data_IF_332726075698
#
_entry.id   IF_332726075698
#
_cell.length_a   1.000
_cell.length_b   1.000
_cell.length_c   1.000
_cell.angle_alpha   90.00
_cell.angle_beta   90.00
_cell.angle_gamma   90.00
#
_symmetry.space_group_name_H-M   'P 1'
#
loop_
_entity.id
_entity.type
_entity.pdbx_description
1 polymer ?
#
# COMPACT_ATOMS: atom_id res chain seq x y z
N UNK A 1 1.41 42.37 5.41
CA UNK A 1 1.17 42.37 6.68
C UNK A 1 0.16 41.26 7.00
N UNK A 2 1.01 40.07 8.01
CA UNK A 2 0.53 38.92 8.60
C UNK A 2 -0.41 39.17 9.53
N UNK A 3 -2.02 39.25 9.51
CA UNK A 3 -3.03 39.28 9.85
C UNK A 3 -2.58 38.74 11.25
N UNK A 4 -3.21 38.81 12.30
CA UNK A 4 -2.86 38.16 13.65
C UNK A 4 -3.69 36.99 13.94
N UNK A 5 -3.41 36.09 14.89
CA UNK A 5 -3.94 34.64 15.47
C UNK A 5 -5.20 34.91 15.47
N UNK A 6 -6.03 33.63 14.71
CA UNK A 6 -6.93 33.48 14.81
C UNK A 6 -7.24 32.15 15.70
N UNK A 7 -8.04 32.86 16.69
CA UNK A 7 -7.64 31.58 17.76
C UNK A 7 -8.74 30.12 17.08
N UNK A 8 -9.28 30.39 15.94
CA UNK A 8 -9.78 29.36 15.56
C UNK A 8 -9.60 27.78 15.40
N UNK A 9 -8.26 27.80 15.02
CA UNK A 9 -7.65 26.47 14.48
C UNK A 9 -7.77 26.67 13.06
N UNK A 10 -8.15 27.11 12.24
CA UNK A 10 -8.59 27.50 10.75
C UNK A 10 -7.79 28.05 9.85
N UNK A 11 -6.93 27.80 9.06
CA UNK A 11 -6.32 28.67 8.07
C UNK A 11 -6.94 28.96 7.13
N UNK A 12 -6.46 29.59 5.61
CA UNK A 12 -7.18 30.14 4.64
C UNK A 12 -6.75 28.97 3.64
N UNK A 13 -8.22 28.28 2.57
CA UNK A 13 -7.37 27.52 1.61
C UNK A 13 -6.39 28.28 0.97
N UNK A 14 -4.99 27.60 0.64
CA UNK A 14 -4.16 27.63 -0.50
C UNK A 14 -4.71 27.31 -1.96
N UNK A 15 -5.45 28.09 -2.92
CA UNK A 15 -5.88 27.20 -4.32
C UNK A 15 -5.59 28.00 -5.33
N UNK A 16 -4.89 26.66 -6.37
CA UNK A 16 -4.26 27.39 -7.61
C UNK A 16 -5.45 26.81 -8.58
N UNK A 17 -6.01 27.68 -9.44
CA UNK A 17 -6.92 27.54 -10.36
C UNK A 17 -6.26 26.90 -11.47
N UNK A 18 -6.64 26.08 -12.62
CA UNK A 18 -5.81 25.75 -13.61
C UNK A 18 -6.85 25.95 -15.01
N UNK A 19 -6.04 25.75 -15.99
CA UNK A 19 -7.49 26.26 -17.24
C UNK A 19 -7.45 24.78 -17.40
N UNK A 20 -8.54 24.79 -18.39
CA UNK A 20 -9.33 23.61 -18.42
C UNK A 20 -8.28 22.55 -19.35
N UNK A 21 -7.54 23.61 -20.53
CA UNK A 21 -6.66 22.96 -21.28
C UNK A 21 -5.81 21.66 -20.53
N UNK A 22 -4.50 22.37 -19.57
CA UNK A 22 -4.26 21.99 -18.64
C UNK A 22 -4.59 20.86 -17.12
N UNK A 23 -5.55 20.85 -16.91
CA UNK A 23 -6.37 20.41 -16.19
C UNK A 23 -6.82 19.01 -17.06
N UNK A 24 -7.23 18.76 -18.04
CA UNK A 24 -7.65 17.09 -19.00
C UNK A 24 -6.03 17.12 -19.18
N UNK A 25 -4.95 17.97 -19.97
CA UNK A 25 -3.65 17.26 -19.74
C UNK A 25 -3.08 16.55 -18.83
N UNK A 26 -3.39 16.69 -17.53
CA UNK A 26 -3.13 16.30 -16.04
C UNK A 26 -3.26 14.93 -15.65
N UNK A 27 -5.50 15.44 -16.17
CA UNK A 27 -6.05 13.84 -15.97
C UNK A 27 -5.61 12.92 -16.70
N UNK A 28 -5.57 13.15 -18.10
CA UNK A 28 -4.75 12.54 -19.19
C UNK A 28 -3.24 11.62 -18.94
N UNK A 29 -2.68 12.59 -18.16
CA UNK A 29 -1.51 12.35 -18.40
C UNK A 29 -1.24 10.98 -16.36
N UNK A 30 -1.95 11.45 -15.87
CA UNK A 30 -1.71 10.42 -14.69
C UNK A 30 -2.54 9.39 -15.04
N UNK A 31 -3.81 9.51 -15.85
CA UNK A 31 -4.39 8.31 -16.07
C UNK A 31 -3.63 7.82 -16.93
N UNK A 32 -3.17 7.73 -18.21
CA UNK A 32 -2.12 7.17 -18.69
C UNK A 32 -0.91 6.07 -17.94
N UNK A 33 -0.33 7.07 -17.30
CA UNK A 33 0.33 6.43 -15.84
C UNK A 33 -0.19 5.44 -14.95
N UNK A 34 -0.96 5.62 -14.19
CA UNK A 34 -1.90 4.51 -13.82
C UNK A 34 -2.00 2.71 -14.04
N UNK A 35 -2.83 3.77 -15.67
CA UNK A 35 -2.80 2.02 -16.40
C UNK A 35 -2.04 1.38 -16.69
N UNK A 36 -0.73 1.63 -16.93
CA UNK A 36 0.72 1.06 -16.95
C UNK A 36 0.54 0.08 -15.47
N UNK A 37 -0.08 0.58 -14.94
CA UNK A 37 0.71 0.02 -13.35
C UNK A 37 -0.02 -1.30 -13.37
N UNK A 38 0.85 -2.13 -13.05
CA UNK A 38 0.68 -4.03 -12.89
C UNK A 38 1.15 -4.65 -11.28
N UNK A 39 0.63 -5.28 -10.83
CA UNK A 39 0.71 -6.71 -10.13
C UNK A 39 1.89 -7.14 -10.61
N UNK A 40 3.34 -7.33 -9.89
CA UNK A 40 4.35 -7.57 -10.36
C UNK A 40 4.66 -8.37 -9.28
N UNK A 41 5.33 -9.71 -9.32
CA UNK A 41 5.85 -10.83 -8.44
C UNK A 41 7.48 -10.96 -8.69
N UNK A 42 7.81 -10.85 -9.90
CA UNK A 42 9.48 -11.08 -10.24
C UNK A 42 10.43 -9.80 -9.94
N UNK A 43 11.18 -9.64 -9.17
CA UNK A 43 11.95 -8.47 -8.59
C UNK A 43 13.18 -8.74 -9.19
N UNK A 44 13.50 -7.75 -9.52
CA UNK A 44 15.35 -7.62 -9.72
C UNK A 44 15.93 -7.42 -8.27
N UNK A 45 16.95 -7.87 -8.05
CA UNK A 45 17.51 -7.54 -6.60
C UNK A 45 18.60 -6.22 -6.89
N UNK A 46 18.17 -5.05 -7.72
CA UNK A 46 18.97 -4.02 -8.17
C UNK A 46 18.38 -3.38 -6.86
N UNK A 47 19.02 -2.86 -6.42
CA UNK A 47 18.95 -1.73 -5.15
C UNK A 47 18.21 -0.58 -5.24
N UNK A 48 17.50 -0.07 -4.80
CA UNK A 48 16.36 1.09 -4.79
C UNK A 48 16.79 2.15 -3.41
N UNK A 49 17.29 3.58 -3.85
CA UNK A 49 17.80 4.07 -2.58
C UNK A 49 16.68 4.43 -1.77
N UNK A 50 16.91 4.83 -0.71
CA UNK A 50 16.24 5.00 0.78
C UNK A 50 15.23 5.78 0.29
N UNK A 51 15.68 7.41 0.05
CA UNK A 51 15.04 8.31 -0.05
C UNK A 51 13.54 8.43 -1.34
N UNK A 52 13.70 7.27 -1.90
CA UNK A 52 12.67 6.93 -2.77
C UNK A 52 11.26 6.16 -2.23
N UNK A 53 12.24 5.28 -1.41
CA UNK A 53 10.90 4.66 -0.28
C UNK A 53 9.75 5.87 0.91
N UNK A 54 11.07 6.63 1.12
CA UNK A 54 10.46 7.52 2.09
C UNK A 54 9.90 8.73 1.28
N UNK A 55 10.29 9.07 0.16
CA UNK A 55 9.31 10.14 -0.80
C UNK A 55 7.71 8.89 -1.18
N UNK A 56 7.84 7.92 -1.26
CA UNK A 56 6.44 7.20 -1.45
C UNK A 56 5.65 7.19 0.32
N UNK A 57 6.48 7.10 1.43
CA UNK A 57 5.73 7.25 2.20
C UNK A 57 5.19 8.14 2.94
N UNK A 58 5.85 9.62 2.43
CA UNK A 58 5.50 10.87 2.80
C UNK A 58 4.26 11.24 1.99
N UNK A 59 4.20 10.45 0.30
CA UNK A 59 2.90 10.56 -0.08
C UNK A 59 1.75 9.93 0.43
N UNK A 60 2.20 8.69 0.67
CA UNK A 60 0.78 7.67 1.98
C UNK A 60 0.21 8.49 2.73
N UNK A 61 1.55 9.43 3.23
CA UNK A 61 1.02 10.17 4.70
C UNK A 61 0.07 11.31 4.50
N UNK A 62 -0.09 11.84 3.29
CA UNK A 62 -1.11 13.24 2.74
C UNK A 62 -2.27 12.50 2.54
N UNK A 63 -2.78 11.33 2.72
CA UNK A 63 -3.51 10.81 2.65
C UNK A 63 -4.86 11.13 3.72
N UNK A 64 -6.21 11.86 3.36
CA UNK A 64 -7.17 11.77 4.20
C UNK A 64 -7.25 10.58 5.74
N UNK A 65 -7.94 10.72 6.65
CA UNK A 65 -8.38 9.89 7.57
C UNK A 65 -9.24 10.49 8.67
N UNK A 66 -10.17 9.40 9.37
CA UNK A 66 -11.49 10.12 9.95
C UNK A 66 -10.60 10.55 11.39
N UNK A 67 -10.95 11.70 11.27
CA UNK A 67 -10.86 13.12 12.22
C UNK A 67 -8.96 13.19 12.07
N UNK A 68 -8.72 12.80 10.84
CA UNK A 68 -7.33 13.35 10.87
C UNK A 68 -6.43 12.54 11.92
N UNK A 69 -6.73 11.30 12.57
CA UNK A 69 -5.98 10.50 13.15
C UNK A 69 -4.87 9.61 12.69
N UNK A 70 -4.65 9.66 11.07
CA UNK A 70 -3.38 8.87 10.38
C UNK A 70 -2.85 7.85 11.22
N UNK A 71 -4.01 6.46 11.46
CA UNK A 71 -4.32 5.38 11.84
C UNK A 71 -3.18 4.43 11.05
N UNK A 72 -1.98 4.95 11.06
CA UNK A 72 -0.90 3.91 9.74
C UNK A 72 0.06 4.25 10.29
N UNK A 73 1.16 2.71 10.23
CA UNK A 73 2.87 3.07 9.84
C UNK A 73 3.22 2.14 9.55
N UNK A 74 4.11 2.72 8.85
CA UNK A 74 4.51 2.22 7.43
C UNK A 74 5.67 1.40 7.96
N UNK A 75 6.08 0.43 7.86
CA UNK A 75 7.69 -0.44 8.37
C UNK A 75 8.40 -0.27 7.05
N UNK A 76 9.11 -0.27 6.97
CA UNK A 76 10.27 -0.33 5.47
C UNK A 76 11.45 -1.06 5.79
N UNK A 77 11.54 -2.42 4.94
CA UNK A 77 12.53 -3.33 5.42
C UNK A 77 13.29 -3.93 4.21
N UNK A 78 14.74 -3.42 4.52
CA UNK A 78 16.05 -3.77 3.47
C UNK A 78 16.37 -4.91 4.32
N UNK A 79 16.54 -5.33 5.26
CA UNK A 79 17.73 -6.27 6.11
C UNK A 79 17.43 -7.55 5.49
N UNK A 80 18.17 -7.91 4.68
CA UNK A 80 17.81 -9.09 3.89
C UNK A 80 17.92 -10.71 5.07
N UNK A 81 18.35 -10.65 5.79
CA UNK A 81 18.19 -11.58 7.25
C UNK A 81 16.32 -11.38 7.40
N UNK A 82 16.02 -10.37 7.66
CA UNK A 82 14.53 -10.28 8.56
C UNK A 82 13.63 -9.98 7.02
N UNK A 83 13.78 -10.05 5.67
CA UNK A 83 13.17 -10.36 4.79
C UNK A 83 13.01 -12.14 4.90
N UNK A 84 14.20 -12.81 4.89
CA UNK A 84 13.88 -13.99 4.96
C UNK A 84 13.10 -14.87 5.87
N UNK A 85 12.97 -14.51 7.01
CA UNK A 85 12.61 -14.75 8.40
C UNK A 85 10.75 -14.12 8.06
N UNK A 86 10.52 -13.29 7.83
CA UNK A 86 9.28 -12.64 6.75
C UNK A 86 8.68 -13.85 6.18
N UNK A 87 9.45 -13.91 4.98
CA UNK A 87 9.67 -15.19 3.66
C UNK A 87 8.62 -16.73 4.49
N UNK A 88 9.71 -16.78 5.45
CA UNK A 88 9.20 -17.99 5.80
C UNK A 88 8.13 -18.02 6.72
N UNK A 89 7.61 -17.69 7.88
CA UNK A 89 6.38 -17.40 8.18
C UNK A 89 5.31 -16.90 6.99
N UNK A 90 5.40 -16.14 6.03
CA UNK A 90 4.60 -16.51 5.15
C UNK A 90 4.23 -17.80 4.12
N UNK A 91 5.27 -17.96 3.63
CA UNK A 91 5.09 -19.02 2.98
C UNK A 91 4.58 -20.19 3.92
N UNK A 92 4.90 -20.33 4.96
CA UNK A 92 4.46 -21.36 6.17
C UNK A 92 3.00 -20.94 5.88
N UNK A 93 2.44 -19.76 6.29
CA UNK A 93 0.62 -19.60 6.40
C UNK A 93 0.29 -19.42 5.16
N UNK A 94 0.71 -19.58 4.10
CA UNK A 94 0.34 -19.96 2.94
C UNK A 94 0.03 -21.23 2.16
N UNK A 95 1.16 -22.03 2.91
CA UNK A 95 0.99 -23.58 2.65
C UNK A 95 -0.10 -23.95 3.49
N UNK A 96 -0.48 -23.35 4.84
CA UNK A 96 -1.79 -24.22 5.51
C UNK A 96 -3.32 -23.50 4.94
N UNK A 97 -2.78 -22.93 4.04
CA UNK A 97 -3.78 -21.98 3.60
C UNK A 97 -4.64 -22.86 2.30
N UNK A 98 -3.81 -22.94 1.42
CA UNK A 98 -3.71 -23.59 0.61
C UNK A 98 -4.04 -25.28 0.45
N UNK A 99 -3.63 -25.35 1.56
CA UNK A 99 -3.73 -27.37 1.45
C UNK A 99 -5.53 -27.42 2.65
N UNK A 100 -5.67 -26.64 3.75
CA UNK A 100 -6.84 -26.65 4.43
C UNK A 100 -7.54 -25.42 4.74
N UNK A 101 -7.57 -24.06 4.45
CA UNK A 101 -8.62 -23.16 4.34
C UNK A 101 -8.61 -22.71 3.08
N UNK A 102 -8.62 -22.79 1.94
CA UNK A 102 -8.94 -22.87 0.91
C UNK A 102 -10.06 -23.22 0.42
N UNK A 103 -11.37 -22.55 0.50
CA UNK A 103 -11.97 -23.17 -0.83
C UNK A 103 -12.10 -22.93 -2.35
N UNK A 104 -12.75 -24.08 -2.63
CA UNK A 104 -12.51 -24.37 -4.16
C UNK A 104 -12.73 -22.98 -5.40
N UNK A 105 -13.49 -22.25 -4.96
CA UNK A 105 -14.31 -21.42 -5.70
C UNK A 105 -13.36 -20.32 -5.83
N UNK A 106 -12.46 -20.30 -4.65
CA UNK A 106 -11.57 -19.07 -4.54
C UNK A 106 -10.18 -19.69 -4.95
N UNK A 107 -9.13 -20.56 -5.19
CA UNK A 107 -8.66 -21.29 -5.75
C UNK A 107 -8.77 -21.16 -7.27
N UNK A 108 -9.97 -21.71 -7.68
CA UNK A 108 -10.41 -21.40 -9.22
C UNK A 108 -10.22 -19.92 -9.52
N UNK A 109 -10.31 -18.77 -8.82
CA UNK A 109 -9.95 -17.09 -8.88
C UNK A 109 -8.40 -16.98 -9.19
N UNK A 110 -8.09 -18.10 -7.97
CA UNK A 110 -6.32 -17.27 -7.96
C UNK A 110 -5.88 -17.86 -9.46
N UNK A 111 -5.71 -19.24 -9.79
CA UNK A 111 -5.28 -20.17 -10.52
C UNK A 111 -4.89 -19.47 -11.80
N UNK A 112 -5.41 -18.04 -12.93
CA UNK A 112 -5.45 -17.31 -13.36
C UNK A 112 -4.25 -16.42 -12.96
N UNK A 113 -4.25 -16.21 -12.10
CA UNK A 113 -3.34 -15.24 -10.92
C UNK A 113 -1.95 -15.79 -11.04
N UNK A 114 -1.36 -17.02 -11.62
CA UNK A 114 -0.27 -17.68 -11.16
C UNK A 114 0.52 -17.73 -9.77
N UNK A 115 -0.61 -17.77 -8.48
CA UNK A 115 0.08 -17.34 -7.30
C UNK A 115 -0.07 -18.67 -6.63
N UNK A 116 1.10 -18.70 -5.88
CA UNK A 116 1.25 -20.15 -5.08
C UNK A 116 2.05 -19.79 -3.43
N UNK A 117 2.47 -20.92 -3.15
CA UNK A 117 2.64 -20.56 -1.24
C UNK A 117 4.35 -20.34 -2.02
N UNK A 118 4.55 -20.16 -2.70
CA UNK A 118 6.52 -19.33 -2.81
C UNK A 118 6.59 -18.08 -3.18
N UNK A 119 7.31 -17.23 -2.12
CA UNK A 119 7.02 -15.64 -2.18
C UNK A 119 8.93 -15.58 -2.14
N UNK A 120 9.22 -15.62 -3.15
CA UNK A 120 10.53 -14.72 -3.80
C UNK A 120 10.10 -13.36 -3.78
N UNK A 121 9.32 -13.01 -4.50
CA UNK A 121 9.06 -11.46 -4.02
C UNK A 121 9.25 -10.72 -2.57
N UNK A 122 9.39 -11.53 -1.66
CA UNK A 122 10.02 -10.63 -0.06
C UNK A 122 11.49 -10.84 0.01
N UNK A 123 12.08 -11.27 -0.43
CA UNK A 123 13.44 -11.61 -0.71
C UNK A 123 14.01 -11.23 -1.58
N UNK A 124 13.55 -10.83 -2.83
CA UNK A 124 14.51 -10.76 -4.36
C UNK A 124 13.97 -9.00 -3.85
N UNK A 125 12.97 -8.75 -3.70
CA UNK A 125 12.47 -6.83 -3.96
C UNK A 125 13.45 -6.15 -2.76
N UNK A 126 14.26 -4.97 -3.01
CA UNK A 126 15.05 -4.45 -3.21
C UNK A 126 14.54 -4.32 -1.53
N UNK A 127 13.46 -3.66 -1.30
CA UNK A 127 12.61 -3.24 -0.16
C UNK A 127 11.49 -4.03 0.30
N UNK A 128 10.66 -4.60 1.37
CA UNK A 128 9.53 -4.78 1.81
C UNK A 128 8.73 -3.50 2.47
N UNK A 129 7.80 -3.23 2.30
CA UNK A 129 6.98 -2.29 2.93
C UNK A 129 5.59 -2.98 3.12
N UNK A 130 5.71 -3.03 5.08
CA UNK A 130 4.82 -3.10 5.86
C UNK A 130 3.49 -2.31 6.35
N UNK A 131 2.43 -2.14 6.03
CA UNK A 131 1.57 -1.53 6.36
C UNK A 131 0.38 -1.88 7.66
N UNK A 132 1.13 -0.99 8.49
CA UNK A 132 0.61 -1.32 9.69
C UNK A 132 -0.99 -0.63 10.05
N UNK A 133 -2.17 -0.88 10.09
CA UNK A 133 -2.98 -0.35 10.87
C UNK A 133 -3.15 0.00 12.45
N UNK A 134 -3.20 1.05 12.96
CA UNK A 134 -3.84 1.31 14.60
C UNK A 134 -5.17 1.21 14.62
N UNK A 135 -6.00 0.66 14.78
CA UNK A 135 -7.06 0.29 15.85
C UNK A 135 -6.98 1.35 17.41
N UNK A 136 -6.52 1.70 18.12
CA UNK A 136 -6.37 2.42 19.40
C UNK A 136 -5.07 3.48 19.06
N UNK A 137 -5.30 4.31 19.56
CA UNK A 137 -4.81 5.84 20.05
C UNK A 137 -4.48 6.10 21.29
N UNK A 138 -3.11 6.63 21.59
CA UNK A 138 -2.95 7.18 22.49
C UNK A 138 -3.44 8.76 22.62
N UNK A 139 -4.58 9.21 23.43
CA UNK A 139 -5.09 10.22 23.52
C UNK A 139 -4.55 10.80 24.76
N UNK A 140 -3.97 12.70 24.55
CA UNK A 140 -3.79 13.59 25.30
C UNK A 140 -3.51 13.44 26.49
N UNK A 141 -4.72 13.12 27.22
CA UNK A 141 -4.98 12.68 28.78
C UNK A 141 -3.86 11.31 29.16
N UNK A 142 -3.52 10.72 28.17
CA UNK A 142 -3.01 9.42 28.47
C UNK A 142 -3.60 8.32 28.30
N UNK A 143 -4.76 7.79 28.01
CA UNK A 143 -5.56 7.01 27.97
C UNK A 143 -5.87 6.00 26.21
N UNK A 144 -5.66 5.51 26.08
CA UNK A 144 -6.22 4.91 25.05
C UNK A 144 -7.62 4.84 24.59
N UNK A 145 -7.69 4.83 23.26
CA UNK A 145 -9.21 5.57 22.90
C UNK A 145 -8.83 4.91 21.16
N UNK A 146 -10.16 4.57 20.72
CA UNK A 146 -10.34 4.07 19.37
C UNK A 146 -9.62 5.17 18.33
N UNK A 147 -9.76 4.57 16.89
CA UNK A 147 -9.39 5.69 15.85
C UNK A 147 -10.75 4.89 15.14
N UNK A 148 -10.68 6.37 14.52
CA UNK A 148 -12.07 6.11 13.35
C UNK A 148 -11.96 5.69 11.71
N UNK A 149 -12.69 4.69 11.18
CA UNK A 149 -12.26 4.71 9.56
C UNK A 149 -10.86 4.49 9.34
N UNK A 150 -10.53 3.61 10.47
CA UNK A 150 -9.22 3.29 10.45
C UNK A 150 -8.88 2.50 9.18
N UNK A 151 -9.48 1.20 8.54
CA UNK A 151 -9.33 0.48 7.42
C UNK A 151 -9.32 1.37 6.23
N UNK A 152 -10.70 1.96 6.04
CA UNK A 152 -10.39 3.10 4.69
C UNK A 152 -9.07 4.16 4.87
N UNK A 153 -8.88 4.20 5.90
CA UNK A 153 -7.94 5.23 5.97
C UNK A 153 -6.56 4.48 5.40
N UNK A 154 -6.31 3.85 6.53
CA UNK A 154 -4.75 2.92 5.60
C UNK A 154 -5.19 2.32 4.27
N UNK A 155 -6.08 2.16 3.59
CA UNK A 155 -6.93 1.82 2.43
C UNK A 155 -6.33 3.06 1.21
N UNK A 156 -6.89 4.02 1.42
CA UNK A 156 -6.07 5.07 0.78
C UNK A 156 -5.26 5.51 0.92
N UNK A 157 -4.59 5.40 1.82
CA UNK A 157 -2.83 5.46 2.06
C UNK A 157 -2.03 4.64 1.47
N UNK A 158 -2.82 3.78 1.36
CA UNK A 158 -1.87 2.32 0.36
C UNK A 158 -2.23 2.36 -1.06
N UNK A 159 -3.05 3.50 -1.27
CA UNK A 159 -3.26 3.44 -2.92
C UNK A 159 -2.56 4.64 -3.14
N UNK A 160 -2.18 5.44 -2.66
CA UNK A 160 -1.28 6.61 -2.73
C UNK A 160 0.06 6.86 -2.56
N UNK A 161 0.44 5.66 -1.69
CA UNK A 161 1.97 4.71 -1.41
C UNK A 161 2.00 3.76 -3.04
N UNK A 162 1.27 2.93 -3.14
CA UNK A 162 1.41 2.48 -4.71
C UNK A 162 0.83 3.42 -6.58
N UNK A 163 0.81 4.23 -6.22
CA UNK A 163 0.40 5.54 -7.13
C UNK A 163 2.42 5.88 -7.12
N UNK A 164 2.69 6.24 -6.12
CA UNK A 164 3.85 6.94 -6.18
C UNK A 164 5.03 6.04 -6.31
N UNK A 165 4.93 4.53 -5.77
CA UNK A 165 6.07 4.21 -6.75
C UNK A 165 5.73 3.76 -7.54
N UNK A 166 4.72 3.46 -8.65
CA UNK A 166 4.42 3.70 -9.73
C UNK A 166 5.29 4.95 -10.70
N UNK A 167 4.88 6.18 -9.97
CA UNK A 167 4.81 7.20 -10.93
C UNK A 167 6.47 7.24 -10.87
N UNK A 168 7.28 6.66 -9.95
CA UNK A 168 9.05 6.70 -9.82
C UNK A 168 9.56 5.56 -10.26
N UNK A 169 8.47 4.92 -11.78
CA UNK A 169 9.09 3.81 -12.35
C UNK A 169 9.26 3.03 -11.74
N UNK A 170 8.69 1.99 -10.56
CA UNK A 170 9.03 1.28 -9.47
C UNK A 170 7.78 0.25 -9.17
N UNK A 171 8.02 -1.00 -9.25
CA UNK A 171 6.90 -1.88 -9.39
C UNK A 171 6.80 -2.44 -8.00
N UNK A 172 5.49 -2.94 -7.01
CA UNK A 172 4.71 -3.69 -6.60
C UNK A 172 3.73 -4.24 -6.05
N UNK A 173 3.53 -4.99 -5.47
CA UNK A 173 1.95 -5.67 -5.25
C UNK A 173 2.03 -5.88 -3.76
N UNK A 174 0.30 -6.01 -3.15
CA UNK A 174 -0.24 -5.96 -2.27
C UNK A 174 -0.49 -7.13 -1.72
N UNK A 175 0.04 -8.12 -0.78
CA UNK A 175 0.74 -9.46 -0.53
C UNK A 175 0.06 -9.02 0.90
N UNK A 176 -1.23 -10.48 1.02
CA UNK A 176 -1.46 -10.20 2.53
C UNK A 176 -1.73 -11.77 2.62
N UNK A 177 -0.63 -12.67 3.60
CA UNK A 177 -0.49 -14.04 3.76
C UNK A 177 -1.15 -13.94 5.33
N UNK A 178 -2.31 -14.09 5.11
CA UNK A 178 -3.66 -14.64 6.18
C UNK A 178 -3.17 -15.83 6.81
N UNK A 179 -3.12 -15.59 8.60
CA UNK A 179 -2.84 -14.28 8.89
C UNK A 179 -1.89 -14.06 9.18
N UNK A 180 -2.25 -12.11 9.49
CA UNK A 180 -0.72 -11.97 9.27
C UNK A 180 -0.12 -11.17 10.40
N UNK A 181 -0.44 -12.14 11.71
CA UNK A 181 -0.11 -11.83 12.95
C UNK A 181 1.42 -11.92 13.09
N UNK A 182 2.20 -12.76 12.33
CA UNK A 182 3.60 -12.91 12.50
C UNK A 182 4.34 -11.78 12.32
N UNK A 183 4.13 -10.82 11.27
CA UNK A 183 4.22 -10.02 10.90
C UNK A 183 4.70 -8.73 12.38
N UNK A 184 3.71 -9.03 13.02
CA UNK A 184 3.70 -8.05 14.16
C UNK A 184 5.00 -8.29 15.04
N UNK A 185 5.18 -9.76 15.63
CA UNK A 185 5.67 -10.72 16.00
C UNK A 185 7.46 -10.71 15.30
N UNK A 186 7.45 -10.79 14.70
CA UNK A 186 9.29 -10.56 13.90
C UNK A 186 9.05 -9.23 13.77
N UNK A 187 8.50 -7.83 13.69
CA UNK A 187 9.25 -6.79 13.65
C UNK A 187 8.74 -5.99 14.96
N UNK A 188 8.00 -6.56 16.21
CA UNK A 188 8.23 -6.29 17.38
C UNK A 188 7.36 -5.03 17.41
N UNK A 189 6.23 -5.01 16.82
CA UNK A 189 4.91 -3.37 16.90
C UNK A 189 4.21 -3.96 17.67
N UNK A 190 3.97 -2.38 18.37
CA UNK A 190 3.17 -3.13 19.81
C UNK A 190 1.68 -3.80 19.26
N UNK A 191 0.88 -4.21 20.27
CA UNK A 191 -0.60 -4.39 19.93
C UNK A 191 -1.47 -3.89 19.78
N UNK A 192 -1.75 -3.29 19.27
CA UNK A 192 -2.42 -1.71 18.65
C UNK A 192 -2.19 -1.94 17.35
N UNK A 193 -1.18 -2.17 16.79
CA UNK A 193 -0.82 -2.17 15.33
C UNK A 193 -1.15 -3.44 14.84
N UNK A 194 -2.09 -3.31 13.63
CA UNK A 194 -2.80 -4.48 12.94
C UNK A 194 -1.87 -4.71 11.20
N UNK A 195 -1.22 -5.80 10.93
CA UNK A 195 -0.52 -5.54 9.90
C UNK A 195 -1.87 -5.76 8.86
N UNK A 196 -1.86 -5.16 7.44
CA UNK A 196 -2.88 -4.61 6.52
C UNK A 196 -2.40 -5.50 5.59
N UNK A 197 -1.34 -4.98 5.02
CA UNK A 197 -0.39 -5.53 3.64
C UNK A 197 0.75 -5.24 3.90
N UNK A 198 1.54 -6.16 2.84
CA UNK A 198 2.93 -6.68 2.89
C UNK A 198 3.18 -6.30 1.05
N UNK A 199 4.33 -5.49 1.05
CA UNK A 199 4.33 -4.76 -0.82
C UNK A 199 5.62 -4.29 -0.99
N UNK A 200 6.13 -5.28 -1.53
CA UNK A 200 7.39 -5.57 -2.19
C UNK A 200 7.65 -4.55 -3.23
N UNK A 201 8.80 -3.84 -2.92
CA UNK A 201 8.75 -2.27 -3.94
C UNK A 201 10.40 -2.56 -4.40
N UNK A 202 10.11 -2.85 -6.08
CA UNK A 202 11.80 -2.74 -6.20
C UNK A 202 11.63 -2.35 -8.19
N UNK A 203 12.49 -3.12 -8.86
CA UNK A 203 12.60 -3.19 -10.05
C UNK A 203 12.04 -4.25 -10.86
N UNK A 204 11.19 -4.00 -11.83
CA UNK A 204 10.62 -5.43 -11.96
C UNK A 204 12.04 -6.42 -12.76
N UNK A 205 12.13 -7.81 -12.61
CA UNK A 205 13.00 -8.53 -13.28
C UNK A 205 13.08 -8.37 -14.97
N UNK A 206 13.99 -8.99 -15.63
CA UNK A 206 14.43 -8.77 -16.90
C UNK A 206 12.97 -9.12 -17.57
N UNK A 207 12.88 -10.25 -17.47
CA UNK A 207 11.48 -11.03 -17.75
C UNK A 207 10.47 -11.28 -17.11
N UNK A 208 10.06 -10.07 -16.06
CA UNK A 208 9.00 -10.32 -15.76
C UNK A 208 7.85 -10.65 -16.16
N UNK A 209 6.97 -11.53 -16.01
CA UNK A 209 5.74 -11.22 -16.40
C UNK A 209 4.67 -11.03 -15.47
N UNK A 210 3.43 -10.92 -16.13
CA UNK A 210 2.35 -10.29 -15.27
C UNK A 210 0.76 -11.02 -15.86
N UNK A 211 -0.04 -11.69 -15.62
CA UNK A 211 -1.35 -12.39 -16.10
C UNK A 211 -1.80 -11.11 -16.93
N UNK A 212 -2.33 -11.61 -17.94
CA UNK A 212 -3.06 -10.65 -19.02
C UNK A 212 -4.76 -10.62 -18.57
N UNK A 213 -4.88 -9.46 -17.50
CA UNK A 213 -6.30 -9.05 -17.25
C UNK A 213 -6.40 -7.83 -17.92
N UNK A 214 -7.63 -7.86 -18.24
CA UNK A 214 -8.31 -6.49 -18.57
C UNK A 214 -9.33 -6.03 -17.08
N UNK A 215 -9.24 -4.66 -17.37
CA UNK A 215 -9.71 -3.78 -16.13
C UNK A 215 -11.49 -3.75 -17.02
N UNK A 216 -12.36 -3.16 -15.90
CA UNK A 216 -13.60 -2.90 -16.23
C UNK A 216 -13.32 -1.95 -16.47
N UNK A 217 -14.19 -1.80 -18.21
CA UNK A 217 -14.62 -0.21 -18.83
C UNK A 217 -15.59 0.69 -17.81
N UNK A 218 -15.13 1.90 -17.90
CA UNK A 218 -15.97 2.77 -17.35
C UNK A 218 -17.34 2.83 -16.46
N UNK A 219 -18.28 2.31 -17.83
CA UNK A 219 -20.01 2.08 -17.42
C UNK A 219 -20.37 0.89 -16.48
N UNK A 220 -19.14 0.04 -16.11
CA UNK A 220 -19.19 -1.23 -15.38
C UNK A 220 -18.66 -0.07 -13.94
N UNK A 221 -17.96 0.50 -13.38
CA UNK A 221 -17.58 0.89 -12.72
C UNK A 221 -17.92 2.38 -12.04
N UNK A 222 -18.99 2.83 -12.67
CA UNK A 222 -19.25 4.56 -12.68
C UNK A 222 -21.22 4.62 -13.12
N UNK A 223 -21.69 5.63 -12.76
CA UNK A 223 -23.16 5.66 -12.95
C UNK A 223 -23.01 7.58 -13.25
N UNK A 224 -23.59 8.05 -13.80
CA UNK A 224 -23.45 9.91 -13.83
C UNK A 224 -24.94 9.98 -13.66
N UNK A 225 -25.56 10.88 -12.83
CA UNK A 225 -26.92 11.41 -12.57
C UNK A 225 -26.15 12.92 -13.23
N UNK A 226 -27.04 13.51 -14.02
CA UNK A 226 -26.99 14.95 -14.74
C UNK A 226 -28.31 15.54 -14.85
#
# INVERSE_FOLDING_TARGET
>A
MAKANDQSGFIDLVFEELAPEEMNSRAASFYKEMNKRRTTRHFSTRNVPRSLIEAAIKTAGTAPSGAHLQPWTFVAISNQELKQKIRQAAEEEERKTYSERMPEAWSEVLRPLGTDAVKEHITDAPWVIVLFRQNKRLRDNGEWGPTYYSQESCGIAAGLFIAAVQNMGLVTLTHTPSPMGFLREILKRPEHEHAMLLMPVGYPADEAQVPNLNRKPLEDISEFFE
#
